data_IF_235720712446
#
_entry.id   IF_235720712446
#
_cell.length_a   1.000
_cell.length_b   1.000
_cell.length_c   1.000
_cell.angle_alpha   90.00
_cell.angle_beta   90.00
_cell.angle_gamma   90.00
#
_symmetry.space_group_name_H-M   'P 1'
#
loop_
_entity.id
_entity.type
_entity.pdbx_description
1 polymer ?
#
# COMPACT_ATOMS: atom_id res chain seq x y z
N UNK A 1 0.58 -14.22 -12.36
CA UNK A 1 0.57 -12.63 -12.89
C UNK A 1 1.42 -12.42 -11.51
N UNK A 2 1.87 -11.14 -11.25
CA UNK A 2 2.20 -11.00 -9.68
C UNK A 2 1.50 -9.27 -9.11
N UNK A 3 0.87 -9.36 -7.91
CA UNK A 3 0.38 -8.09 -7.38
C UNK A 3 1.28 -7.62 -6.13
N UNK A 4 1.72 -6.70 -6.61
CA UNK A 4 2.74 -5.61 -4.79
C UNK A 4 1.10 -4.67 -4.12
N UNK A 5 1.51 -4.85 -3.15
CA UNK A 5 0.87 -3.55 -1.93
C UNK A 5 2.15 -3.00 -1.41
N UNK A 6 1.74 -1.59 -1.83
CA UNK A 6 3.26 -0.71 -1.55
C UNK A 6 2.54 0.09 -0.04
N UNK A 7 3.20 0.67 0.37
CA UNK A 7 3.16 1.59 1.45
C UNK A 7 3.48 2.85 0.81
N UNK A 8 3.66 3.81 1.06
CA UNK A 8 4.14 5.00 0.80
C UNK A 8 5.37 5.10 1.33
N UNK A 9 6.49 6.10 0.41
CA UNK A 9 7.98 6.50 1.36
C UNK A 9 7.31 7.26 2.54
N UNK A 10 8.81 7.57 2.95
CA UNK A 10 8.69 8.13 4.90
C UNK A 10 8.21 10.06 3.76
N UNK A 11 7.32 10.41 5.19
CA UNK A 11 6.69 11.73 4.99
C UNK A 11 6.86 12.48 6.49
N UNK A 12 6.92 13.64 6.56
CA UNK A 12 7.51 14.97 7.61
C UNK A 12 6.81 13.98 8.85
N UNK A 13 5.66 13.63 8.44
CA UNK A 13 4.22 13.44 9.76
C UNK A 13 4.72 12.51 9.96
N UNK A 14 5.46 10.93 9.52
CA UNK A 14 5.85 10.22 9.54
C UNK A 14 6.92 9.88 11.22
N UNK A 15 8.06 10.68 10.38
CA UNK A 15 8.86 11.20 11.40
C UNK A 15 8.52 12.24 12.41
N UNK A 16 7.76 13.17 12.08
CA UNK A 16 6.54 13.68 13.59
C UNK A 16 6.25 12.79 14.31
N UNK A 17 5.74 11.63 13.97
CA UNK A 17 4.92 10.75 14.83
C UNK A 17 3.13 11.59 14.91
N UNK A 18 2.99 12.01 13.74
CA UNK A 18 1.65 13.04 13.80
C UNK A 18 0.66 12.13 12.79
N UNK A 19 -0.59 11.69 13.05
CA UNK A 19 -1.79 11.58 12.35
C UNK A 19 -1.93 12.44 10.83
N UNK A 20 -1.68 11.55 10.12
CA UNK A 20 -1.62 11.93 8.63
C UNK A 20 -2.55 11.07 8.04
N UNK A 21 -3.72 11.00 7.48
CA UNK A 21 -4.67 10.22 7.38
C UNK A 21 -5.19 11.05 5.74
N UNK A 22 -6.44 11.74 5.78
CA UNK A 22 -6.57 12.45 4.53
C UNK A 22 -5.45 13.80 4.14
N UNK A 23 -4.86 14.17 5.77
CA UNK A 23 -3.78 15.02 5.41
C UNK A 23 -2.94 15.13 4.51
N UNK A 24 -2.53 15.61 3.76
CA UNK A 24 -1.47 15.13 2.62
C UNK A 24 -0.38 16.37 3.11
N UNK A 25 0.54 15.02 4.17
CA UNK A 25 1.91 15.09 4.29
C UNK A 25 2.67 14.86 3.09
N UNK A 26 3.66 15.70 2.92
CA UNK A 26 4.88 15.71 1.98
C UNK A 26 6.22 14.63 2.25
N UNK A 27 6.99 14.00 1.00
CA UNK A 27 7.59 12.98 1.25
C UNK A 27 8.72 13.55 1.74
N UNK A 28 9.46 13.20 2.65
CA UNK A 28 10.97 13.79 3.44
C UNK A 28 12.11 13.15 2.45
N UNK A 29 13.28 14.07 2.01
CA UNK A 29 14.46 13.37 1.78
C UNK A 29 14.54 12.42 1.20
N UNK A 30 14.59 11.41 2.60
CA UNK A 30 14.71 9.94 3.10
C UNK A 30 13.54 9.26 2.61
N UNK A 31 12.07 9.89 2.26
CA UNK A 31 11.14 9.19 1.81
C UNK A 31 11.11 9.53 0.03
N UNK A 32 11.80 10.00 -0.67
CA UNK A 32 12.04 10.03 -2.16
C UNK A 32 12.98 9.38 -2.48
N UNK A 33 14.00 9.26 -1.04
CA UNK A 33 15.07 7.81 -1.97
C UNK A 33 14.41 6.57 -1.42
N UNK A 34 13.73 6.53 -0.66
CA UNK A 34 12.82 5.16 -0.66
C UNK A 34 12.33 5.38 -1.64
N UNK A 35 11.67 5.84 -2.35
CA UNK A 35 10.56 5.36 -3.26
C UNK A 35 11.66 5.22 -4.79
N UNK A 36 12.47 6.08 -4.63
CA UNK A 36 13.73 5.95 -5.90
C UNK A 36 13.84 4.10 -5.95
N UNK A 37 14.98 4.13 -4.79
CA UNK A 37 15.32 2.77 -4.51
C UNK A 37 14.09 1.59 -4.77
N UNK A 38 12.82 1.54 -4.51
CA UNK A 38 11.78 1.02 -4.93
C UNK A 38 11.53 0.95 -6.22
N UNK A 39 11.81 2.00 -6.68
CA UNK A 39 11.56 1.67 -8.23
C UNK A 39 12.51 0.87 -9.12
N UNK A 40 13.80 1.22 -8.85
CA UNK A 40 14.65 0.62 -9.12
C UNK A 40 14.66 -0.78 -9.14
N UNK A 41 14.67 -1.22 -8.11
CA UNK A 41 14.61 -2.66 -7.63
C UNK A 41 13.39 -3.39 -8.57
N UNK A 42 12.23 -2.84 -8.64
CA UNK A 42 11.23 -3.78 -9.23
C UNK A 42 11.50 -3.11 -11.38
N UNK A 43 12.23 -2.17 -11.55
CA UNK A 43 12.66 -2.34 -12.98
C UNK A 43 13.60 -3.27 -12.94
N UNK A 44 14.29 -4.03 -11.61
CA UNK A 44 14.80 -5.32 -11.95
C UNK A 44 13.90 -6.57 -11.47
N UNK A 45 12.78 -6.55 -11.21
CA UNK A 45 11.78 -7.50 -11.16
C UNK A 45 11.40 -8.45 -11.92
N UNK A 46 11.59 -9.90 -11.93
CA UNK A 46 11.53 -10.76 -12.65
C UNK A 46 10.01 -10.22 -13.77
N UNK A 47 8.98 -10.05 -13.54
CA UNK A 47 7.58 -9.14 -14.42
C UNK A 47 7.36 -7.51 -14.20
N UNK A 48 7.87 -6.83 -15.43
CA UNK A 48 7.12 -5.70 -15.58
C UNK A 48 6.19 -5.37 -14.68
N UNK A 49 6.22 -4.11 -14.01
CA UNK A 49 4.86 -3.41 -13.66
C UNK A 49 4.27 -2.84 -14.91
N UNK A 50 3.24 -3.43 -14.70
CA UNK A 50 2.51 -3.12 -16.46
C UNK A 50 1.29 -1.94 -15.86
N UNK A 51 1.20 -1.54 -14.60
CA UNK A 51 -0.16 -1.27 -13.72
C UNK A 51 0.06 -0.66 -12.76
N UNK A 52 -0.12 0.53 -12.28
CA UNK A 52 0.24 1.31 -11.21
C UNK A 52 -1.37 1.88 -10.47
N UNK A 53 -1.81 1.39 -9.91
CA UNK A 53 -3.31 1.55 -8.79
C UNK A 53 -2.79 2.92 -7.53
N UNK A 54 -2.89 3.69 -7.63
CA UNK A 54 -2.72 4.88 -6.39
C UNK A 54 -3.33 5.20 -5.32
N UNK A 55 -3.20 6.00 -4.64
CA UNK A 55 -3.77 7.13 -4.03
C UNK A 55 -3.61 8.41 -4.35
N UNK A 56 -4.74 8.93 -4.29
CA UNK A 56 -3.84 10.51 -4.76
C UNK A 56 -3.57 11.43 -4.40
N UNK A 57 -3.13 11.22 -2.74
CA UNK A 57 -2.08 11.98 -1.66
C UNK A 57 -1.05 12.06 -2.44
N UNK A 58 0.00 12.92 -2.13
CA UNK A 58 1.08 13.38 -2.84
C UNK A 58 2.07 12.61 -2.77
N UNK A 59 1.77 11.67 -0.81
CA UNK A 59 2.83 10.55 -0.70
C UNK A 59 3.03 10.05 -1.57
N UNK A 60 1.49 9.14 -1.74
CA UNK A 60 1.48 7.55 -2.83
C UNK A 60 1.67 7.91 -4.05
N UNK A 61 1.50 8.91 -4.38
CA UNK A 61 1.27 8.97 -6.15
C UNK A 61 2.82 9.57 -6.28
N UNK A 62 3.70 10.26 -5.75
CA UNK A 62 5.02 10.37 -5.63
C UNK A 62 5.52 9.03 -5.80
N UNK A 63 5.32 8.08 -4.79
CA UNK A 63 6.07 6.84 -5.09
C UNK A 63 5.49 6.08 -6.04
N UNK A 64 4.40 6.04 -6.60
CA UNK A 64 3.77 5.61 -7.72
C UNK A 64 4.55 6.38 -8.92
N UNK A 65 4.57 7.81 -8.97
CA UNK A 65 5.27 8.20 -10.43
C UNK A 65 6.87 7.74 -10.32
N UNK A 66 7.06 7.53 -9.26
CA UNK A 66 8.93 6.87 -9.06
C UNK A 66 8.86 5.87 -9.73
N UNK A 67 8.28 4.86 -9.83
CA UNK A 67 7.79 2.91 -10.24
C UNK A 67 7.68 3.56 -11.46
N UNK A 68 6.52 4.51 -12.13
CA UNK A 68 6.34 4.37 -13.61
C UNK A 68 6.99 5.05 -14.66
N UNK A 69 8.16 5.93 -13.98
CA UNK A 69 9.00 7.19 -14.27
C UNK A 69 10.19 5.79 -14.75
N UNK A 70 10.49 4.76 -13.99
CA UNK A 70 11.61 3.74 -14.03
C UNK A 70 11.44 2.46 -14.68
N UNK A 71 9.87 2.36 -14.77
CA UNK A 71 9.25 1.29 -15.76
C UNK A 71 9.69 1.66 -17.35
N UNK A 72 9.12 3.23 -17.80
CA UNK A 72 8.85 3.61 -18.85
C UNK A 72 10.13 3.91 -19.23
N UNK A 73 11.34 3.76 -18.52
CA UNK A 73 12.78 4.13 -19.16
C UNK A 73 12.72 5.72 -18.92
N UNK A 74 11.93 6.29 -18.06
CA UNK A 74 11.82 8.52 -17.97
C UNK A 74 13.27 8.47 -16.80
N UNK A 75 13.93 7.48 -16.66
CA UNK A 75 15.63 8.15 -15.80
C UNK A 75 16.31 8.61 -16.55
N UNK A 76 16.58 9.67 -16.54
CA UNK A 76 17.53 10.60 -17.06
C UNK A 76 18.97 10.40 -17.71
N UNK A 77 18.96 9.11 -18.04
CA UNK A 77 20.02 8.51 -18.41
C UNK A 77 19.60 7.74 -19.77
N UNK A 78 19.33 8.77 -20.93
CA UNK A 78 19.67 8.30 -22.02
C UNK A 78 20.65 7.60 -22.54
N UNK A 79 21.07 5.90 -22.86
CA UNK A 79 21.79 5.49 -23.19
C UNK A 79 20.78 4.53 -25.03
N UNK A 80 21.54 4.96 -26.06
CA UNK A 80 21.09 5.17 -26.67
C UNK A 80 21.64 3.80 -27.33
N UNK A 81 21.07 2.67 -27.23
CA UNK A 81 21.53 1.21 -27.72
C UNK A 81 19.66 0.82 -27.81
N UNK A 82 19.58 0.84 -29.45
CA UNK A 82 18.54 0.22 -29.94
C UNK A 82 18.45 -1.23 -29.87
N UNK A 83 17.51 -2.04 -29.57
CA UNK A 83 16.89 -3.24 -30.03
C UNK A 83 15.62 -3.02 -30.04
N UNK A 84 15.27 -3.09 -31.20
CA UNK A 84 13.30 -3.11 -31.59
C UNK A 84 12.47 -4.30 -31.05
N UNK A 85 13.30 -5.49 -30.35
CA UNK A 85 12.82 -6.60 -29.81
C UNK A 85 12.66 -6.89 -28.79
N UNK A 86 13.15 -5.72 -27.37
CA UNK A 86 12.63 -6.39 -26.45
C UNK A 86 11.79 -4.82 -26.09
N UNK A 87 10.74 -4.29 -26.21
CA UNK A 87 9.91 -3.84 -25.96
C UNK A 87 9.08 -3.69 -24.45
N UNK A 88 8.92 -3.67 -23.45
CA UNK A 88 8.45 -3.86 -22.65
C UNK A 88 7.26 -3.04 -22.61
N UNK A 89 6.31 -3.84 -21.72
CA UNK A 89 4.83 -3.00 -22.03
C UNK A 89 5.13 -1.44 -20.99
N UNK A 90 4.15 -0.43 -21.91
CA UNK A 90 3.98 0.41 -21.18
C UNK A 90 3.21 0.76 -19.89
N UNK A 91 4.19 1.19 -18.40
CA UNK A 91 3.37 1.00 -17.43
C UNK A 91 2.37 2.46 -17.69
N UNK A 92 0.81 1.81 -17.06
CA UNK A 92 0.03 2.80 -17.11
C UNK A 92 -0.27 3.70 -15.19
N UNK A 93 -0.68 4.87 -14.99
CA UNK A 93 -0.87 5.03 -13.45
C UNK A 93 -2.43 5.35 -13.11
N UNK A 94 -2.91 4.97 -12.53
CA UNK A 94 -4.48 5.56 -12.26
C UNK A 94 -4.52 5.53 -10.81
N UNK A 95 -4.83 7.26 -10.49
CA UNK A 95 -5.09 7.01 -9.23
C UNK A 95 -6.69 7.16 -9.15
N UNK A 96 -6.78 7.10 -7.76
CA UNK A 96 -8.50 6.56 -6.73
C UNK A 96 -8.23 7.05 -5.49
N UNK A 97 -9.51 7.71 -5.06
CA UNK A 97 -9.35 8.56 -3.94
C UNK A 97 -9.97 7.20 -2.80
N UNK A 98 -10.34 5.77 -3.51
CA UNK A 98 -10.61 4.86 -2.45
C UNK A 98 -9.47 4.71 -2.09
N UNK A 99 -8.21 5.08 -2.46
CA UNK A 99 -7.21 4.06 -1.37
C UNK A 99 -6.44 5.27 -0.73
N UNK A 100 -6.97 6.19 -0.27
CA UNK A 100 -6.79 7.29 0.43
C UNK A 100 -6.67 6.38 2.17
N UNK A 101 -5.42 6.97 3.10
CA UNK A 101 -5.63 6.50 4.49
C UNK A 101 -7.13 7.27 5.23
N UNK A 102 -6.68 6.07 6.04
CA UNK A 102 -8.02 6.51 7.06
C UNK A 102 -8.10 8.09 7.53
N UNK A 103 -9.47 8.39 7.50
CA UNK A 103 -9.62 10.00 7.97
C UNK A 103 -9.19 10.07 9.35
N UNK A 104 -8.76 10.70 10.17
CA UNK A 104 -8.58 10.58 11.70
C UNK A 104 -9.52 11.97 12.41
N UNK A 105 -10.21 12.30 11.36
CA UNK A 105 -11.01 13.20 11.45
C UNK A 105 -10.21 14.46 12.83
N UNK A 106 -10.93 14.55 13.68
CA UNK A 106 -10.37 15.58 15.10
C UNK A 106 -8.84 15.33 15.24
N UNK A 107 -8.09 14.16 14.52
CA UNK A 107 -6.82 14.05 15.07
C UNK A 107 -5.91 14.32 14.07
N UNK A 108 -6.64 14.36 12.68
CA UNK A 108 -5.45 14.99 11.77
C UNK A 108 -4.15 15.98 12.54
N UNK A 109 -3.28 15.62 11.38
CA UNK A 109 -1.86 17.03 12.43
C UNK A 109 -1.55 16.96 13.84
N UNK A 110 -2.08 16.03 14.54
CA UNK A 110 -2.20 16.11 15.70
C UNK A 110 -0.91 14.82 16.40
N UNK A 111 -0.04 14.81 17.27
CA UNK A 111 0.41 13.80 17.53
C UNK A 111 0.26 12.36 17.80
N UNK A 112 0.78 11.32 17.59
CA UNK A 112 -0.56 10.39 18.32
C UNK A 112 -0.68 9.89 19.74
N UNK A 113 0.12 10.58 20.64
CA UNK A 113 -0.62 10.74 21.91
C UNK A 113 -1.04 11.11 22.09
N UNK A 114 -1.72 12.13 21.76
CA UNK A 114 -3.10 13.01 21.17
C UNK A 114 -4.36 12.31 21.49
N UNK A 115 -4.61 11.23 20.92
CA UNK A 115 -5.11 9.93 21.23
C UNK A 115 -5.50 9.41 22.35
N UNK A 116 -4.47 8.72 23.43
CA UNK A 116 -4.01 8.57 24.42
C UNK A 116 -4.14 9.84 26.11
N UNK A 117 -4.71 9.94 26.23
CA UNK A 117 -4.57 10.55 27.64
C UNK A 117 -5.76 10.43 28.63
N UNK A 118 -6.56 9.35 28.52
CA UNK A 118 -7.48 8.58 29.31
C UNK A 118 -7.11 7.49 29.96
N UNK A 119 -6.02 6.82 29.92
CA UNK A 119 -5.83 5.36 30.19
C UNK A 119 -6.59 4.56 31.73
N UNK A 120 -7.93 5.52 32.29
CA UNK A 120 -8.82 5.02 33.09
C UNK A 120 -9.83 4.73 32.63
N UNK A 121 -10.14 5.36 31.71
CA UNK A 121 -11.60 4.93 31.63
C UNK A 121 -11.57 3.96 30.07
N UNK A 122 -12.05 2.37 30.47
CA UNK A 122 -12.41 1.99 29.31
C UNK A 122 -13.28 2.33 28.27
N UNK A 123 -12.94 2.53 27.17
CA UNK A 123 -13.68 2.95 26.19
C UNK A 123 -13.85 3.74 25.31
N UNK A 124 -13.89 3.77 23.89
CA UNK A 124 -14.18 5.24 22.63
C UNK A 124 -14.87 5.74 22.89
N UNK A 125 -15.84 6.13 24.07
CA UNK A 125 -17.17 6.60 24.20
C UNK A 125 -16.44 7.64 25.09
N UNK A 126 -15.78 7.50 25.75
CA UNK A 126 -15.25 8.67 27.08
C UNK A 126 -14.73 10.11 26.37
N UNK A 127 -13.79 9.55 25.28
CA UNK A 127 -13.49 10.62 24.80
C UNK A 127 -14.43 11.41 23.72
N UNK A 128 -15.26 10.87 22.96
CA UNK A 128 -16.44 10.86 21.78
C UNK A 128 -17.32 12.02 22.65
N UNK A 129 -17.68 11.98 23.86
CA UNK A 129 -18.48 12.71 24.51
C UNK A 129 -18.05 13.95 24.91
N UNK A 130 -16.54 14.15 25.07
CA UNK A 130 -15.73 15.45 25.64
C UNK A 130 -15.32 16.29 24.44
N UNK A 131 -15.70 15.92 23.30
CA UNK A 131 -15.34 16.51 21.67
C UNK A 131 -15.90 16.69 20.96
N UNK A 132 -17.65 15.69 21.15
CA UNK A 132 -19.12 15.64 20.35
C UNK A 132 -19.70 17.37 20.39
N UNK A 133 -19.41 17.64 21.44
CA UNK A 133 -19.55 19.86 21.63
C UNK A 133 -18.71 20.59 21.06
N UNK A 134 -17.87 20.02 20.06
CA UNK A 134 -16.91 20.83 19.43
C UNK A 134 -17.48 21.45 17.94
N UNK A 135 -17.89 22.86 17.81
CA UNK A 135 -18.74 22.96 16.20
C UNK A 135 -17.40 22.51 15.22
N UNK A 136 -16.13 22.38 14.95
CA UNK A 136 -15.57 21.74 14.18
C UNK A 136 -15.10 20.08 13.97
N UNK A 137 -15.72 19.42 15.20
CA UNK A 137 -15.51 18.01 15.12
C UNK A 137 -15.83 17.02 14.55
N UNK A 138 -14.72 16.64 13.48
CA UNK A 138 -15.32 15.46 12.75
C UNK A 138 -14.62 13.95 13.66
N UNK A 139 -15.47 12.78 13.22
CA UNK A 139 -15.00 11.76 13.51
C UNK A 139 -14.05 11.24 13.03
N UNK A 140 -13.25 9.76 13.45
CA UNK A 140 -12.77 8.90 12.92
C UNK A 140 -13.29 8.54 11.92
N UNK A 141 -12.66 7.74 10.30
CA UNK A 141 -13.48 7.09 9.87
C UNK A 141 -13.77 5.49 10.57
N UNK A 142 -15.10 5.28 10.18
CA UNK A 142 -15.48 4.27 10.98
C UNK A 142 -14.75 2.93 9.77
N UNK A 143 -15.16 1.61 10.34
CA UNK A 143 -14.40 0.28 10.08
C UNK A 143 -15.53 -0.20 8.47
N UNK A 144 -16.75 0.28 8.87
CA UNK A 144 -17.40 -0.08 8.24
C UNK A 144 -17.65 0.86 6.85
N UNK A 145 -17.35 2.46 6.87
CA UNK A 145 -16.81 3.25 5.36
C UNK A 145 -15.21 2.74 4.84
N UNK A 146 -14.52 2.06 5.70
CA UNK A 146 -13.56 1.48 5.44
C UNK A 146 -13.07 0.26 4.33
N UNK A 147 -14.01 -0.87 5.27
CA UNK A 147 -13.98 -2.07 4.36
C UNK A 147 -15.13 -1.45 2.93
N UNK A 148 -15.98 -0.10 3.31
CA UNK A 148 -16.55 -0.15 1.88
C UNK A 148 -16.07 0.50 0.73
N UNK A 149 -15.05 1.38 0.99
CA UNK A 149 -13.65 1.99 0.20
C UNK A 149 -12.97 0.90 -0.41
N UNK A 150 -12.58 -0.03 0.37
CA UNK A 150 -11.96 -1.01 0.29
C UNK A 150 -12.60 -2.20 -0.99
N UNK A 151 -13.93 -2.35 -0.71
CA UNK A 151 -14.99 -3.49 -1.25
C UNK A 151 -14.68 -2.50 -3.20
N UNK A 152 -15.20 -1.49 -2.71
CA UNK A 152 -15.35 -0.39 -4.29
C UNK A 152 -14.21 -0.26 -4.72
N UNK A 153 -12.72 -0.38 -4.45
CA UNK A 153 -11.64 -0.46 -5.16
C UNK A 153 -10.90 -1.95 -5.57
N UNK A 154 -11.90 -3.16 -4.84
CA UNK A 154 -11.33 -3.93 -5.12
C UNK A 154 -12.23 -4.79 -6.43
N UNK A 155 -13.17 -4.28 -6.50
CA UNK A 155 -14.80 -4.11 -7.37
C UNK A 155 -14.53 -3.40 -8.64
N UNK A 156 -14.33 -2.29 -8.60
CA UNK A 156 -14.00 -1.32 -9.68
C UNK A 156 -12.53 -1.42 -10.68
N UNK A 157 -11.41 -1.71 -9.77
CA UNK A 157 -10.18 -2.00 -10.32
C UNK A 157 -9.15 -3.05 -10.52
N UNK A 158 -9.40 -3.11 -8.91
CA UNK A 158 -8.16 -4.65 -9.22
C UNK A 158 -8.64 -5.98 -9.61
N UNK A 159 -10.04 -5.87 -9.18
CA UNK A 159 -10.33 -7.50 -9.73
C UNK A 159 -10.24 -7.52 -11.46
N UNK A 160 -11.01 -6.26 -11.75
CA UNK A 160 -11.05 -6.22 -13.13
C UNK A 160 -9.97 -6.26 -13.83
N UNK A 161 -9.24 -5.56 -13.56
CA UNK A 161 -7.65 -5.57 -13.85
C UNK A 161 -6.95 -7.05 -13.48
N UNK A 162 -7.03 -7.90 -12.86
CA UNK A 162 -6.52 -9.10 -12.66
C UNK A 162 -7.14 -10.02 -13.88
N UNK A 163 -8.17 -9.60 -14.29
CA UNK A 163 -9.22 -10.62 -15.18
C UNK A 163 -8.27 -10.26 -16.50
N UNK A 164 -8.38 -8.81 -16.80
CA UNK A 164 -7.79 -8.52 -18.35
C UNK A 164 -6.48 -8.45 -18.17
N UNK A 165 -5.29 -8.95 -17.28
CA UNK A 165 -4.14 -9.45 -17.28
C UNK A 165 -3.96 -10.55 -16.73
N UNK A 166 -5.14 -11.34 -17.11
CA UNK A 166 -4.51 -13.28 -17.21
C UNK A 166 -3.84 -13.47 -18.33
N UNK A 167 -2.86 -14.02 -18.04
CA UNK A 167 -1.96 -15.10 -19.16
C UNK A 167 -0.94 -13.88 -19.30
N UNK A 168 -0.86 -12.46 -18.89
CA UNK A 168 0.22 -11.77 -19.02
C UNK A 168 1.55 -12.26 -18.12
N UNK A 169 2.20 -12.06 -18.77
CA UNK A 169 3.84 -12.02 -17.76
C UNK A 169 3.65 -10.57 -17.21
N UNK A 170 2.89 -9.79 -16.46
CA UNK A 170 3.31 -8.65 -16.24
C UNK A 170 2.40 -8.35 -14.33
N UNK A 171 2.82 -7.25 -14.00
CA UNK A 171 2.64 -7.38 -12.54
C UNK A 171 1.80 -6.07 -12.17
N UNK A 172 1.14 -5.95 -11.43
CA UNK A 172 0.10 -4.79 -10.76
C UNK A 172 0.46 -4.50 -9.49
N UNK A 173 1.02 -2.87 -9.47
CA UNK A 173 1.68 -2.59 -8.23
C UNK A 173 0.03 -1.53 -7.63
N UNK A 174 0.10 -1.64 -5.87
CA UNK A 174 -1.76 -1.02 -5.70
C UNK A 174 -0.08 -0.26 -4.51
N UNK A 175 -0.21 1.18 -4.82
CA UNK A 175 0.46 2.05 -3.92
C UNK A 175 -0.51 3.12 -3.11
N UNK A 176 -0.31 2.75 -1.70
CA UNK A 176 -1.30 3.22 -0.40
C UNK A 176 -0.48 3.39 0.83
N UNK A 177 -1.79 3.18 2.15
CA UNK A 177 -1.26 3.61 3.46
C UNK A 177 -0.87 2.66 4.07
N UNK A 178 -0.65 2.41 5.26
CA UNK A 178 -0.56 1.41 6.38
C UNK A 178 -1.64 1.16 6.62
N UNK A 179 -2.32 1.76 7.47
CA UNK A 179 -4.01 1.20 7.79
C UNK A 179 -4.92 0.58 6.90
N UNK A 180 -5.08 1.32 5.65
CA UNK A 180 -5.96 0.95 4.48
C UNK A 180 -5.22 -0.12 3.96
N UNK A 181 -3.95 -0.42 3.79
CA UNK A 181 -3.51 -1.88 3.20
C UNK A 181 -3.60 -2.60 4.21
N UNK A 182 -3.93 -2.57 5.46
CA UNK A 182 -4.45 -3.71 6.06
C UNK A 182 -6.24 -4.06 6.24
N UNK A 183 -6.47 -3.23 5.85
CA UNK A 183 -7.74 -3.47 5.87
C UNK A 183 -8.40 -4.03 4.38
N UNK A 184 -7.37 -3.29 3.43
CA UNK A 184 -7.38 -4.09 1.87
C UNK A 184 -7.47 -5.41 1.52
N UNK A 185 -6.44 -5.69 2.51
CA UNK A 185 -5.63 -6.69 1.98
C UNK A 185 -6.89 -7.92 2.80
N UNK A 186 -7.51 -7.66 4.31
CA UNK A 186 -8.61 -8.85 5.01
C UNK A 186 -9.27 -8.83 3.75
N UNK A 187 -10.23 -7.63 3.62
CA UNK A 187 -11.13 -7.57 2.33
C UNK A 187 -10.75 -8.10 0.74
N UNK A 188 -9.55 -8.27 0.52
CA UNK A 188 -9.16 -9.28 -0.80
C UNK A 188 -9.05 -10.17 -0.50
N UNK A 189 -8.66 -10.65 0.45
CA UNK A 189 -8.59 -12.53 1.32
C UNK A 189 -10.39 -13.05 1.11
N UNK A 190 -10.91 -12.38 1.36
CA UNK A 190 -12.58 -12.62 0.44
C UNK A 190 -12.76 -12.52 -0.17
N UNK A 191 -12.15 -12.21 -1.40
CA UNK A 191 -12.43 -12.34 -2.89
C UNK A 191 -11.63 -13.64 -3.14
N UNK A 192 -10.99 -14.54 -2.55
CA UNK A 192 -10.40 -15.93 -2.53
C UNK A 192 -11.09 -16.83 -2.21
N UNK A 193 -11.06 -18.10 -2.58
CA UNK A 193 -11.74 -18.96 -2.24
C UNK A 193 -10.56 -19.50 -1.10
N UNK A 194 -11.30 -20.07 0.24
CA UNK A 194 -10.77 -20.68 1.43
C UNK A 194 -9.70 -21.63 1.60
N UNK A 195 -9.40 -22.40 0.33
CA UNK A 195 -8.17 -23.09 0.60
C UNK A 195 -7.61 -22.74 -0.82
N UNK A 196 -7.04 -21.63 -1.32
CA UNK A 196 -6.95 -21.51 -2.57
C UNK A 196 -5.54 -20.03 -1.99
N UNK A 197 -5.25 -20.57 -1.04
CA UNK A 197 -4.15 -19.19 -0.34
C UNK A 197 -2.76 -20.12 0.52
N UNK A 198 -1.62 -19.73 -0.36
CA UNK A 198 -0.35 -20.41 0.54
C UNK A 198 0.54 -19.34 0.87
N UNK A 199 1.60 -19.45 1.32
CA UNK A 199 2.79 -18.97 1.63
C UNK A 199 3.97 -19.37 1.61
N UNK A 200 4.59 -19.02 0.90
CA UNK A 200 5.76 -19.33 0.75
C UNK A 200 6.77 -19.93 2.10
N UNK A 201 7.92 -21.03 1.61
CA UNK A 201 8.62 -21.37 2.64
C UNK A 201 9.23 -20.50 3.28
N UNK A 202 9.64 -19.37 2.24
CA UNK A 202 10.88 -18.97 2.45
C UNK A 202 10.21 -17.45 3.96
N UNK A 203 9.33 -17.06 3.41
CA UNK A 203 8.32 -16.05 3.95
C UNK A 203 7.82 -17.12 5.52
N UNK A 204 7.57 -17.99 5.83
CA UNK A 204 7.62 -18.73 6.89
C UNK A 204 8.71 -19.25 7.84
N UNK A 205 9.85 -19.34 7.03
CA UNK A 205 11.13 -19.10 7.59
C UNK A 205 11.24 -18.07 8.24
N UNK A 206 11.54 -17.10 7.72
CA UNK A 206 11.65 -15.20 8.45
C UNK A 206 10.89 -14.48 8.89
N UNK A 207 9.31 -15.46 9.34
CA UNK A 207 8.49 -14.58 9.85
C UNK A 207 7.84 -15.42 11.26
N UNK A 208 8.27 -16.62 11.00
CA UNK A 208 7.58 -17.87 11.58
C UNK A 208 6.23 -18.17 10.93
N UNK A 209 5.20 -18.32 12.30
CA UNK A 209 3.86 -18.53 11.88
C UNK A 209 3.18 -16.99 11.80
N UNK A 210 2.78 -16.93 10.74
CA UNK A 210 1.97 -15.68 10.28
C UNK A 210 0.60 -15.98 10.07
N UNK A 211 -0.10 -14.66 11.14
CA UNK A 211 -1.92 -14.67 11.14
C UNK A 211 -2.13 -14.03 10.02
N UNK A 212 -2.56 -15.18 8.49
CA UNK A 212 -3.08 -14.42 7.27
C UNK A 212 -3.52 -13.42 7.32
N UNK A 213 -4.66 -12.64 8.00
CA UNK A 213 -5.71 -12.00 8.54
C UNK A 213 -4.71 -10.36 8.95
N UNK A 214 -3.42 -10.76 9.36
CA UNK A 214 -3.28 -9.81 10.44
C UNK A 214 -1.26 -10.01 9.59
N UNK A 215 -0.91 -9.34 8.85
CA UNK A 215 0.62 -9.68 8.26
C UNK A 215 1.55 -8.80 8.75
N UNK A 216 0.98 -8.21 10.51
CA UNK A 216 2.18 -7.35 10.50
C UNK A 216 2.16 -5.55 10.44
N UNK A 217 3.05 -5.02 10.68
CA UNK A 217 3.03 -3.50 10.03
C UNK A 217 3.53 -3.25 9.01
N UNK A 218 3.39 -2.22 8.75
CA UNK A 218 3.85 -1.73 6.90
C UNK A 218 4.98 -0.23 7.45
N UNK A 219 6.15 -0.86 6.78
CA UNK A 219 7.18 0.24 7.07
C UNK A 219 7.14 1.00 5.84
N UNK A 220 7.51 2.01 5.71
CA UNK A 220 7.75 3.70 4.88
C UNK A 220 8.24 2.08 3.32
N UNK A 221 7.72 2.38 1.81
CA UNK A 221 8.10 1.53 0.69
C UNK A 221 8.40 0.14 1.02
N UNK A 222 8.10 -0.58 2.26
CA UNK A 222 7.47 -1.81 2.76
C UNK A 222 6.30 -2.65 2.05
N UNK A 223 6.45 -3.81 1.04
CA UNK A 223 5.71 -4.23 0.25
C UNK A 223 5.43 -5.81 0.56
N UNK A 224 4.07 -5.70 -0.10
CA UNK A 224 3.18 -7.35 -0.38
C UNK A 224 3.53 -7.86 -1.64
N UNK A 225 3.88 -9.17 -1.48
CA UNK A 225 4.17 -9.69 -3.05
C UNK A 225 3.36 -10.84 -2.93
N UNK A 226 2.61 -10.94 -3.80
CA UNK A 226 1.90 -12.15 -4.05
C UNK A 226 1.81 -12.32 -5.09
N UNK A 227 1.35 -13.57 -5.78
CA UNK A 227 1.51 -14.06 -6.94
C UNK A 227 0.06 -14.89 -7.14
N UNK A 228 -0.75 -14.26 -7.92
CA UNK A 228 -1.76 -15.25 -8.44
C UNK A 228 -1.76 -16.17 -9.93
N UNK A 229 -2.24 -17.54 -9.49
CA UNK A 229 -2.44 -18.34 -10.94
C UNK A 229 -3.68 -18.84 -10.54
N UNK A 230 -3.74 -18.86 -11.83
CA UNK A 230 -5.62 -19.50 -12.23
C UNK A 230 -5.75 -21.14 -12.02
N UNK A 231 -6.30 -21.40 -11.05
CA UNK A 231 -6.80 -22.89 -10.85
C UNK A 231 -7.29 -23.69 -12.42
N UNK A 232 -6.84 -24.46 -12.75
CA UNK A 232 -7.01 -25.57 -13.71
C UNK A 232 -8.39 -26.28 -12.92
N UNK A 233 -9.38 -25.96 -13.84
CA UNK A 233 -10.80 -26.92 -13.35
C UNK A 233 -10.15 -28.60 -13.53
N UNK A 234 -9.98 -29.17 -12.60
CA UNK A 234 -10.03 -30.65 -12.54
C UNK A 234 -11.23 -31.14 -13.36
N UNK A 235 -12.12 -30.77 -14.20
CA UNK A 235 -13.18 -31.03 -14.43
C UNK A 235 -12.63 -31.27 -16.13
N UNK A 236 -11.98 -30.39 -16.67
CA UNK A 236 -12.38 -29.49 -18.27
C UNK A 236 -11.64 -31.35 -18.94
N UNK A 237 -11.12 -32.12 -18.41
CA UNK A 237 -10.94 -33.59 -19.01
C UNK A 237 -11.39 -34.43 -18.66
N UNK A 238 -12.69 -34.47 -17.87
CA UNK A 238 -13.61 -35.87 -17.69
C UNK A 238 -14.57 -36.09 -18.26
N UNK A 239 -15.26 -36.10 -19.08
CA UNK A 239 -16.93 -36.38 -19.23
C UNK A 239 -16.80 -38.02 -19.42
N UNK A 240 -16.89 -38.95 -18.35
CA UNK A 240 -18.08 -39.41 -18.32
C UNK A 240 -18.02 -40.57 -16.62
N UNK A 241 -19.42 -40.41 -16.05
CA UNK A 241 -20.20 -41.17 -15.33
C UNK A 241 -19.51 -41.27 -13.85
N UNK A 242 -20.77 -41.25 -13.55
CA UNK A 242 -21.24 -42.17 -12.06
C UNK A 242 -20.99 -42.04 -10.72
N UNK A 243 -22.09 -41.46 -9.43
CA UNK A 243 -22.33 -42.42 -8.29
C UNK A 243 -21.27 -41.70 -7.30
N UNK A 244 -22.12 -41.32 -6.72
CA UNK A 244 -22.50 -40.90 -5.07
C UNK A 244 -22.48 -41.84 -4.24
N UNK A 245 -21.90 -42.06 -3.00
CA UNK A 245 -22.63 -41.46 -1.97
C UNK A 245 -22.51 -41.24 -0.64
N UNK A 246 -23.40 -40.48 -0.11
CA UNK A 246 -23.57 -39.98 0.99
C UNK A 246 -23.39 -40.36 2.38
N UNK A 247 -22.06 -39.72 3.40
CA UNK A 247 -22.72 -39.53 4.86
C UNK A 247 -21.93 -39.15 6.04
N UNK A 248 -22.00 -38.85 6.81
CA UNK A 248 -21.45 -37.97 7.42
C UNK A 248 -21.50 -36.79 8.33
N UNK A 249 -22.61 -36.80 9.58
CA UNK A 249 -22.55 -35.65 10.55
C UNK A 249 -21.10 -35.32 11.37
N UNK A 250 -21.73 -33.90 11.79
CA UNK A 250 -20.56 -33.28 12.64
C UNK A 250 -20.99 -31.89 12.62
N UNK A 251 -21.91 -31.69 13.29
CA UNK A 251 -22.32 -30.17 13.80
C UNK A 251 -21.54 -29.82 15.39
N UNK A 252 -20.61 -28.69 15.42
CA UNK A 252 -20.36 -28.06 16.49
C UNK A 252 -20.09 -25.95 16.25
N UNK A 253 -20.54 -25.65 16.60
CA UNK A 253 -20.72 -24.20 17.81
C UNK A 253 -19.95 -23.29 16.65
N UNK A 254 -20.78 -22.17 16.28
CA UNK A 254 -20.77 -20.82 16.74
C UNK A 254 -20.68 -20.21 17.55
N UNK A 255 -19.00 -19.46 18.32
CA UNK A 255 -19.06 -18.48 18.95
C UNK A 255 -17.49 -17.87 19.48
N UNK A 256 -17.27 -16.59 19.23
CA UNK A 256 -16.13 -16.16 20.06
C UNK A 256 -15.15 -15.86 19.84
N UNK A 257 -14.52 -14.83 19.17
CA UNK A 257 -12.96 -13.86 19.35
C UNK A 257 -13.38 -12.60 18.58
N UNK A 258 -14.12 -11.35 19.18
CA UNK A 258 -13.98 -10.40 19.76
C UNK A 258 -12.96 -9.85 20.54
N UNK A 259 -11.74 -9.55 19.90
CA UNK A 259 -10.66 -8.24 20.83
C UNK A 259 -9.30 -8.38 20.16
N UNK A 260 -8.74 -7.63 19.70
CA UNK A 260 -7.54 -7.14 19.78
C UNK A 260 -7.84 -6.07 18.79
N UNK A 261 -7.39 -4.99 18.99
CA UNK A 261 -6.77 -3.82 18.31
C UNK A 261 -6.62 -2.57 19.36
N UNK A 262 -4.89 -2.97 19.54
CA UNK A 262 -4.41 -2.02 20.49
C UNK A 262 -2.89 -2.58 20.37
N UNK A 263 -2.40 -2.53 19.57
CA UNK A 263 -0.30 -2.80 19.29
C UNK A 263 -0.57 -2.45 17.65
N UNK A 264 -0.02 -1.48 16.88
CA UNK A 264 0.34 -1.43 15.69
C UNK A 264 0.96 -0.08 15.44
N UNK A 265 1.06 0.73 16.62
CA UNK A 265 1.66 2.20 16.59
C UNK A 265 2.87 2.64 17.47
N UNK A 266 3.27 1.44 17.73
CA UNK A 266 4.68 1.26 18.81
C UNK A 266 5.82 0.57 17.76
N UNK A 267 6.20 0.68 16.78
CA UNK A 267 7.31 0.23 15.79
C UNK A 267 8.12 1.43 14.85
N UNK A 268 8.55 2.49 15.49
CA UNK A 268 9.08 3.45 14.98
C UNK A 268 10.09 4.30 16.02
N UNK A 269 10.46 3.88 17.15
CA UNK A 269 11.11 4.61 17.68
C UNK A 269 12.36 4.14 18.71
N UNK A 270 13.27 3.90 17.61
CA UNK A 270 14.91 4.40 18.19
C UNK A 270 16.08 5.46 17.28
N UNK A 271 16.99 6.41 18.22
CA UNK A 271 17.88 6.62 17.64
C UNK A 271 17.49 8.00 17.10
N UNK A 272 17.96 9.19 18.09
CA UNK A 272 18.16 10.56 18.63
C UNK A 272 17.27 11.82 17.86
N UNK A 273 16.53 12.13 18.97
CA UNK A 273 16.34 13.60 18.79
C UNK A 273 16.24 14.46 20.25
N UNK A 274 16.74 15.73 20.27
CA UNK A 274 16.65 16.60 20.88
C UNK A 274 16.74 17.63 20.21
N UNK A 275 15.54 17.79 19.35
CA UNK A 275 15.36 19.44 18.65
C UNK A 275 13.51 19.70 19.19
N UNK A 276 13.83 21.09 19.65
CA UNK A 276 12.31 21.57 19.97
C UNK A 276 11.66 21.88 18.34
N UNK A 277 9.66 22.37 18.86
CA UNK A 277 9.07 22.06 17.71
C UNK A 277 9.44 23.48 16.94
N UNK A 278 9.12 23.44 15.72
CA UNK A 278 8.84 24.77 15.12
C UNK A 278 7.51 24.81 14.53
N UNK A 279 6.84 25.94 14.60
CA UNK A 279 5.26 26.13 14.27
C UNK A 279 4.78 25.79 12.82
N UNK A 280 3.68 25.47 12.39
CA UNK A 280 3.51 24.40 11.41
C UNK A 280 2.82 25.74 10.19
N UNK A 281 2.75 26.28 9.26
CA UNK A 281 1.27 27.02 8.61
C UNK A 281 0.55 26.44 7.74
N UNK A 282 -0.75 26.72 8.10
CA UNK A 282 -2.12 25.86 7.61
C UNK A 282 -2.14 26.52 6.19
N UNK A 283 -2.03 25.60 5.12
CA UNK A 283 -2.46 26.07 3.95
C UNK A 283 -3.19 24.88 3.08
N UNK A 284 -4.23 24.46 3.30
CA UNK A 284 -5.58 24.05 2.46
C UNK A 284 -5.24 24.71 1.07
N UNK A 285 -5.11 23.50 -0.11
CA UNK A 285 -5.35 23.31 -1.03
C UNK A 285 -5.35 22.19 -1.71
N UNK A 286 -6.36 21.70 -1.92
CA UNK A 286 -5.94 20.38 -2.80
C UNK A 286 -6.78 20.62 -4.50
N UNK A 287 -5.56 20.36 -5.38
CA UNK A 287 -5.83 20.40 -6.71
C UNK A 287 -6.85 19.78 -6.77
N UNK A 288 -7.46 20.32 -8.02
CA UNK A 288 -8.41 19.83 -8.33
C UNK A 288 -8.79 18.57 -9.37
N UNK A 289 -7.38 18.57 -9.72
CA UNK A 289 -8.10 17.86 -10.93
C UNK A 289 -6.45 16.31 -11.13
N UNK A 290 -7.21 15.08 -10.79
CA UNK A 290 -7.20 13.89 -10.88
C UNK A 290 -8.29 12.75 -11.21
N UNK A 291 -8.96 12.54 -12.60
CA UNK A 291 -10.19 11.72 -13.05
C UNK A 291 -9.63 11.16 -14.15
N UNK A 292 -8.85 9.95 -14.22
CA UNK A 292 -8.44 9.34 -15.42
C UNK A 292 -9.35 8.56 -15.09
N UNK A 293 -10.50 8.18 -15.59
CA UNK A 293 -11.88 7.13 -15.16
C UNK A 293 -10.91 6.21 -16.72
N UNK A 294 -10.97 4.79 -15.72
CA UNK A 294 -11.00 3.40 -16.06
C UNK A 294 -12.72 3.30 -17.07
N UNK A 295 -12.55 2.64 -18.30
CA UNK A 295 -14.06 2.85 -19.03
C UNK A 295 -14.70 1.83 -17.94
N UNK A 296 -15.67 2.01 -17.21
CA UNK A 296 -16.64 1.39 -17.09
C UNK A 296 -17.12 0.36 -17.08
N UNK A 297 -16.71 -0.86 -17.01
CA UNK A 297 -16.68 -2.27 -17.50
C UNK A 297 -18.06 -2.60 -16.89
N UNK A 298 -19.58 -2.63 -16.79
CA UNK A 298 -20.61 -3.24 -16.00
C UNK A 298 -20.56 -4.48 -16.18
N UNK A 299 -19.71 -5.31 -15.84
CA UNK A 299 -19.52 -6.33 -15.85
C UNK A 299 -19.75 -6.97 -14.29
N UNK A 300 -20.85 -8.04 -13.95
CA UNK A 300 -20.80 -8.24 -12.48
C UNK A 300 -19.54 -8.72 -12.06
N UNK A 301 -18.73 -7.97 -11.20
CA UNK A 301 -17.13 -8.65 -11.20
C UNK A 301 -17.13 -10.07 -10.29
N UNK A 302 -16.54 -11.36 -11.61
CA UNK A 302 -15.88 -11.87 -10.90
C UNK A 302 -15.46 -11.88 -10.22
N UNK A 303 -15.70 -12.61 -8.83
CA UNK A 303 -14.61 -13.13 -7.63
C UNK A 303 -13.37 -13.56 -8.09
N UNK A 304 -12.28 -13.62 -7.09
CA UNK A 304 -11.08 -14.44 -7.70
C UNK A 304 -11.15 -15.78 -7.23
N UNK A 305 -12.39 -16.26 -6.61
CA UNK A 305 -12.34 -17.81 -6.22
C UNK A 305 -11.97 -18.50 -7.08
N UNK A 306 -11.93 -18.45 -8.78
CA UNK A 306 -10.76 -19.38 -9.70
C UNK A 306 -9.54 -19.06 -9.63
N UNK A 307 -8.72 -18.17 -8.26
CA UNK A 307 -7.48 -18.32 -8.66
C UNK A 307 -6.73 -19.04 -7.21
N UNK A 308 -5.33 -19.20 -7.25
CA UNK A 308 -4.60 -19.75 -6.06
C UNK A 308 -3.98 -18.43 -5.80
N UNK A 309 -3.74 -18.16 -4.90
CA UNK A 309 -2.72 -16.88 -4.22
C UNK A 309 -1.68 -17.30 -3.64
N UNK A 310 -0.53 -17.21 -3.75
CA UNK A 310 0.84 -17.97 -3.07
C UNK A 310 1.59 -16.20 -2.33
N UNK A 311 1.83 -16.24 -0.84
CA UNK A 311 2.45 -14.77 -0.54
C UNK A 311 4.13 -15.22 -0.71
N UNK A 312 4.30 -14.67 -1.69
CA UNK A 312 6.28 -14.56 -1.79
C UNK A 312 6.68 -13.40 -0.77
N UNK A 313 6.55 -12.69 -0.52
CA UNK A 313 7.09 -11.18 0.44
C UNK A 313 6.22 -10.84 1.25
N UNK A 314 6.11 -10.52 2.76
CA UNK A 314 5.46 -9.99 3.57
C UNK A 314 6.30 -8.33 4.10
N UNK A 315 6.09 -7.46 4.09
CA UNK A 315 6.79 -6.08 4.59
C UNK A 315 8.71 -5.91 4.01
N UNK A 316 8.50 -6.74 2.58
CA UNK A 316 9.95 -6.46 1.55
C UNK A 316 10.33 -5.73 1.62
N UNK A 317 11.36 -5.01 2.17
CA UNK A 317 12.56 -3.98 1.82
C UNK A 317 13.99 -3.79 1.60
N UNK A 318 13.96 -5.02 0.48
CA UNK A 318 14.94 -5.68 -0.15
C UNK A 318 16.18 -4.60 -0.57
N UNK A 319 15.48 -3.42 -1.52
CA UNK A 319 15.20 -2.40 -2.23
C UNK A 319 16.28 -1.34 -1.09
N UNK A 320 16.02 -1.59 0.41
CA UNK A 320 16.07 -0.15 1.28
C UNK A 320 18.07 -0.75 1.92
N UNK A 321 18.63 -2.05 1.31
CA UNK A 321 19.93 -2.30 1.60
C UNK A 321 20.49 -1.11 0.91
N UNK A 322 21.64 -0.76 1.84
CA UNK A 322 22.46 0.39 1.80
C UNK A 322 22.08 2.05 1.58
N UNK A 323 20.55 2.04 1.65
CA UNK A 323 19.90 3.28 1.51
C UNK A 323 20.01 4.29 2.41
N UNK A 324 20.86 4.97 2.98
CA UNK A 324 20.91 5.69 4.52
C UNK A 324 20.19 7.14 4.45
N UNK A 325 19.76 7.54 5.23
CA UNK A 325 19.45 8.84 6.14
C UNK A 325 20.32 9.86 5.80
N UNK A 326 19.99 11.03 4.99
CA UNK A 326 21.38 11.87 5.40
C UNK A 326 20.96 12.58 6.62
N UNK A 327 22.03 12.80 7.38
CA UNK A 327 22.19 13.42 8.52
C UNK A 327 22.46 14.97 8.21
N UNK A 328 22.06 15.66 9.68
CA UNK A 328 22.06 17.04 9.76
C UNK A 328 20.76 17.16 9.55
N UNK A 329 19.81 16.34 10.11
CA UNK A 329 17.89 16.65 9.71
C UNK A 329 17.82 16.85 8.29
N UNK A 330 18.74 16.98 7.38
CA UNK A 330 18.47 16.93 5.82
C UNK A 330 17.63 15.71 5.53
N UNK A 331 17.58 14.46 5.97
CA UNK A 331 17.30 13.34 5.53
C UNK A 331 15.96 13.63 5.76
N UNK A 332 15.17 14.06 7.28
CA UNK A 332 13.86 14.14 7.28
C UNK A 332 13.19 15.69 6.95
N UNK A 333 13.57 16.40 6.44
CA UNK A 333 13.32 17.70 5.92
C UNK A 333 12.36 17.37 4.85
N UNK A 334 11.02 18.08 3.90
CA UNK A 334 10.43 18.57 3.20
C UNK A 334 11.50 17.99 2.23
N UNK A 335 10.89 17.32 1.23
CA UNK A 335 11.83 16.92 0.47
C UNK A 335 11.31 18.66 -0.82
N UNK A 336 12.31 19.13 -1.19
CA UNK A 336 11.84 20.47 -2.33
C UNK A 336 12.11 20.03 -3.55
N UNK A 337 11.39 19.95 -4.81
CA UNK A 337 11.96 20.03 -6.22
C UNK A 337 13.03 20.89 -6.70
N UNK A 338 12.74 21.90 -6.10
CA UNK A 338 13.78 23.15 -6.39
C UNK A 338 14.98 23.06 -6.26
N UNK A 339 15.45 21.79 -4.79
CA UNK A 339 16.75 21.54 -4.32
C UNK A 339 17.61 21.09 -5.16
N UNK A 340 18.55 21.32 -5.98
CA UNK A 340 19.57 21.12 -6.69
C UNK A 340 20.36 20.38 -6.24
N UNK A 341 21.10 18.94 -6.65
CA UNK A 341 22.50 18.23 -5.87
C UNK A 341 23.76 19.10 -6.43
N UNK A 342 24.89 19.45 -5.27
CA UNK A 342 25.75 19.95 -5.12
C UNK A 342 26.49 19.55 -7.02
N UNK A 343 26.50 18.61 -7.25
CA UNK A 343 27.00 18.37 -8.64
C UNK A 343 26.39 19.35 -9.92
N UNK A 344 25.19 19.77 -9.39
CA UNK A 344 24.51 20.67 -10.80
C UNK A 344 25.03 22.10 -10.47
N UNK A 345 25.96 21.88 -9.83
CA UNK A 345 26.69 23.86 -9.08
C UNK A 345 28.30 23.33 -9.39
N UNK A 346 28.75 22.49 -10.02
CA UNK A 346 30.54 21.83 -10.57
C UNK A 346 29.63 22.01 -11.88
N UNK A 347 30.67 22.93 -13.06
CA UNK A 347 30.42 22.55 -14.27
C UNK A 347 31.26 20.96 -14.80
N UNK A 348 30.45 20.12 -15.57
CA UNK A 348 31.09 18.72 -15.64
C UNK A 348 32.52 19.11 -16.31
N UNK A 349 33.31 18.53 -15.80
CA UNK A 349 34.98 18.74 -16.38
C UNK A 349 34.76 18.23 -17.95
N UNK A 350 35.06 19.40 -19.19
CA UNK A 350 35.10 18.56 -20.44
C UNK A 350 36.07 17.45 -20.32
N UNK A 351 35.79 16.14 -20.52
CA UNK A 351 36.67 15.44 -20.88
C UNK A 351 37.60 15.33 -22.80
#
# INVERSE_FOLDING_TARGET
MLIFFIRHGETVDNVGGIYAGVRDSELTNHGILQARSLADYFKQSRCPVSLILASPLQRARRTAEAILNAQNGNTGTQTNSGDAASRRPQATLVKTPLLIEQDFGFYEGKPFYARSSDYNKSGKDAHYDKHRQDPNFKDVESKESMAKRCDGFLDDFLVPAVHEREGQDTAIAVVSHGILLSNLWRRFLLRLARKSITIADEVTAAKGQILLEHLGGWSNTGFLEVRLTRRRDPDAGLVNDSQLPIDGQGTISTDDALSSIADMAAAEADADRTIPPVPTSTGEVADPDASSVLPKVTSRSRGLASFNLNILTVNGQEHMRGVKRARGGIGSAKYDEGQKSLDSFFKKAKK
#
